data_IF_296685578373
#
_entry.id   IF_296685578373
#
_cell.length_a   1.000
_cell.length_b   1.000
_cell.length_c   1.000
_cell.angle_alpha   90.00
_cell.angle_beta   90.00
_cell.angle_gamma   90.00
#
_symmetry.space_group_name_H-M   'P 1'
#
loop_
_entity.id
_entity.type
_entity.pdbx_description
1 polymer ?
#
# COMPACT_ATOMS: atom_id res chain seq x y z
N UNK A 1 30.98 -10.47 11.73
CA UNK A 1 32.21 -9.95 10.80
C UNK A 1 30.41 -9.30 9.63
N UNK A 2 30.44 -8.47 9.14
CA UNK A 2 29.26 -8.23 7.75
C UNK A 2 29.88 -8.49 6.36
N UNK A 3 29.49 -8.93 5.39
CA UNK A 3 30.40 -10.12 4.31
C UNK A 3 29.90 -7.70 3.51
N UNK A 4 31.03 -7.41 2.95
CA UNK A 4 30.84 -6.55 1.94
C UNK A 4 30.54 -7.54 0.80
N UNK A 5 29.53 -6.24 -0.51
CA UNK A 5 29.62 -6.61 -1.55
C UNK A 5 30.26 -5.64 -2.24
N UNK A 6 31.39 -6.13 -3.53
CA UNK A 6 31.64 -5.57 -4.47
C UNK A 6 30.49 -4.99 -5.66
N UNK A 7 31.18 -3.78 -6.21
CA UNK A 7 30.44 -3.62 -7.27
C UNK A 7 30.90 -4.53 -8.50
N UNK A 8 31.68 -5.21 -8.71
CA UNK A 8 31.49 -7.06 -9.48
C UNK A 8 30.08 -7.48 -9.02
N UNK A 9 29.67 -7.92 -7.46
CA UNK A 9 28.88 -8.62 -7.64
C UNK A 9 27.76 -7.69 -7.71
N UNK A 10 27.41 -6.97 -7.67
CA UNK A 10 26.44 -6.20 -7.70
C UNK A 10 26.37 -6.08 -9.70
N UNK A 11 26.68 -5.66 -10.10
CA UNK A 11 27.02 -5.88 -11.60
C UNK A 11 26.64 -7.13 -12.01
N UNK A 12 26.88 -8.26 -11.64
CA UNK A 12 26.54 -9.65 -11.91
C UNK A 12 25.16 -10.38 -11.21
N UNK A 13 24.58 -9.43 -10.88
CA UNK A 13 23.03 -9.76 -10.36
C UNK A 13 22.84 -10.44 -9.03
N UNK A 14 23.87 -10.09 -8.50
CA UNK A 14 23.42 -10.74 -7.10
C UNK A 14 22.61 -10.86 -5.88
N UNK A 15 21.83 -9.96 -6.38
CA UNK A 15 20.59 -9.10 -5.59
C UNK A 15 19.72 -9.10 -6.69
N UNK A 16 19.72 -9.88 -7.54
CA UNK A 16 18.17 -9.68 -8.27
C UNK A 16 18.13 -11.24 -7.66
N UNK A 17 16.48 -11.16 -7.12
CA UNK A 17 16.13 -12.27 -6.69
C UNK A 17 15.77 -13.77 -7.23
N UNK A 18 15.70 -14.96 -7.17
CA UNK A 18 15.26 -16.09 -7.34
C UNK A 18 14.09 -16.45 -7.76
N UNK A 19 13.21 -16.87 -8.43
CA UNK A 19 11.86 -17.14 -8.87
C UNK A 19 11.78 -18.17 -7.11
N UNK A 20 10.65 -18.30 -6.81
CA UNK A 20 10.78 -18.95 -5.63
C UNK A 20 9.53 -19.95 -5.85
N UNK A 21 9.23 -21.52 -5.55
CA UNK A 21 8.26 -22.28 -5.55
C UNK A 21 7.51 -21.75 -4.63
N UNK A 22 6.25 -21.98 -5.05
CA UNK A 22 5.17 -21.42 -3.98
C UNK A 22 3.93 -22.31 -3.75
N UNK A 23 3.51 -23.20 -3.10
CA UNK A 23 2.30 -23.91 -2.87
C UNK A 23 1.01 -22.35 -2.50
N UNK A 24 -0.20 -22.87 -3.88
CA UNK A 24 -1.43 -22.03 -3.71
C UNK A 24 -2.31 -22.85 -3.42
N UNK A 25 -2.82 -22.74 -2.45
CA UNK A 25 -4.49 -23.10 -1.77
C UNK A 25 -5.30 -22.64 -2.24
N UNK A 26 -6.25 -23.09 -3.03
CA UNK A 26 -8.01 -22.46 -3.12
C UNK A 26 -9.07 -23.49 -3.43
N UNK A 27 -9.92 -23.25 -3.52
CA UNK A 27 -11.05 -23.87 -3.46
C UNK A 27 -11.65 -24.26 -4.62
N UNK A 28 -11.98 -25.42 -5.21
CA UNK A 28 -12.28 -25.62 -6.35
C UNK A 28 -13.55 -26.21 -6.21
N UNK A 29 -14.80 -25.83 -6.70
CA UNK A 29 -16.32 -26.70 -6.46
C UNK A 29 -16.64 -26.88 -5.08
N UNK A 30 -16.12 -26.29 -4.49
CA UNK A 30 -15.88 -26.04 -2.73
C UNK A 30 -15.15 -27.43 -1.75
N UNK A 31 -14.31 -27.99 -2.92
CA UNK A 31 -13.22 -29.23 -2.42
C UNK A 31 -11.74 -27.98 -2.03
N UNK A 32 -10.64 -27.92 -1.46
CA UNK A 32 -9.58 -27.72 -1.17
C UNK A 32 -8.71 -28.34 -2.28
N UNK A 33 -8.13 -27.52 -2.57
CA UNK A 33 -7.03 -28.07 -3.59
C UNK A 33 -5.86 -27.06 -4.03
N UNK A 34 -4.90 -27.74 -3.82
CA UNK A 34 -3.23 -27.03 -4.21
C UNK A 34 -3.04 -27.35 -5.61
N UNK A 35 -2.02 -25.86 -6.03
CA UNK A 35 -0.88 -26.34 -7.24
C UNK A 35 0.05 -25.36 -6.72
N UNK A 36 1.35 -25.70 -7.43
CA UNK A 36 2.67 -25.44 -7.42
C UNK A 36 3.04 -24.64 -8.43
N UNK A 37 3.52 -23.47 -8.35
CA UNK A 37 4.30 -22.77 -9.30
C UNK A 37 5.33 -21.98 -8.95
N UNK A 38 5.86 -21.04 -9.59
CA UNK A 38 6.81 -20.27 -8.74
C UNK A 38 6.66 -18.52 -8.44
N UNK A 39 6.99 -17.68 -7.88
CA UNK A 39 6.93 -16.13 -7.94
C UNK A 39 8.42 -15.71 -7.93
N UNK A 40 8.11 -14.18 -8.47
CA UNK A 40 9.14 -13.27 -8.29
C UNK A 40 8.69 -11.81 -7.42
N UNK A 41 9.38 -11.48 -7.04
CA UNK A 41 9.35 -10.44 -6.21
C UNK A 41 9.11 -9.15 -7.37
N UNK A 42 8.11 -8.20 -7.20
CA UNK A 42 7.83 -6.78 -8.25
C UNK A 42 9.47 -6.19 -8.29
N UNK A 43 9.90 -5.72 -9.43
CA UNK A 43 11.23 -5.48 -9.80
C UNK A 43 10.62 -4.28 -10.79
N UNK A 44 11.67 -3.99 -12.11
CA UNK A 44 11.57 -2.81 -12.69
C UNK A 44 10.91 -3.31 -14.22
N UNK A 45 10.81 -4.69 -14.50
CA UNK A 45 9.97 -5.20 -15.68
C UNK A 45 8.62 -4.89 -15.31
N UNK A 46 8.40 -5.46 -13.92
CA UNK A 46 6.67 -5.63 -13.53
C UNK A 46 5.74 -4.31 -13.11
N UNK A 47 7.05 -3.32 -12.65
CA UNK A 47 7.01 -1.52 -12.82
C UNK A 47 6.32 -1.27 -15.15
N UNK A 48 7.06 -1.30 -15.51
CA UNK A 48 7.16 -1.35 -17.10
C UNK A 48 5.57 -1.59 -17.48
N UNK A 49 5.32 -3.40 -17.07
CA UNK A 49 4.22 -3.86 -17.42
C UNK A 49 3.06 -3.00 -16.96
N UNK A 50 2.62 -3.05 -15.39
CA UNK A 50 1.84 -1.56 -14.66
C UNK A 50 1.73 -0.64 -15.50
N UNK A 51 2.96 0.51 -15.74
CA UNK A 51 2.85 1.40 -16.66
C UNK A 51 2.30 1.39 -18.40
N UNK A 52 2.92 0.05 -19.27
CA UNK A 52 2.18 -0.58 -20.52
C UNK A 52 0.72 -0.53 -20.47
N UNK A 53 -0.01 -1.71 -19.41
CA UNK A 53 -1.33 -1.67 -18.68
C UNK A 53 -2.19 -0.47 -18.89
N UNK A 54 -1.67 0.54 -18.07
CA UNK A 54 -2.09 1.81 -17.78
C UNK A 54 -2.41 2.75 -19.43
N UNK A 55 -1.31 2.65 -20.13
CA UNK A 55 -1.14 3.48 -21.33
C UNK A 55 -2.31 2.94 -22.01
N UNK A 56 -2.54 1.52 -22.49
CA UNK A 56 -3.33 0.75 -23.06
C UNK A 56 -5.02 0.80 -22.19
N UNK A 57 -5.24 1.51 -20.89
CA UNK A 57 -6.25 1.67 -20.90
C UNK A 57 -7.05 0.44 -20.04
N UNK A 58 -6.13 -1.00 -19.49
CA UNK A 58 -5.81 -2.09 -19.38
C UNK A 58 -6.33 -1.96 -17.61
N UNK A 59 -6.93 -2.69 -16.97
CA UNK A 59 -6.70 -3.59 -15.69
C UNK A 59 -5.35 -3.42 -15.60
N UNK A 60 -4.58 -3.05 -14.12
CA UNK A 60 -2.65 -3.65 -14.44
C UNK A 60 -2.44 -4.54 -13.24
N UNK A 61 -3.42 -4.89 -12.46
CA UNK A 61 -3.28 -6.10 -11.82
C UNK A 61 -2.80 -7.17 -12.72
N UNK A 62 -3.49 -7.48 -13.79
CA UNK A 62 -3.58 -9.08 -14.32
C UNK A 62 -2.31 -8.83 -15.13
N UNK A 63 -1.57 -7.87 -15.34
CA UNK A 63 -0.26 -7.45 -15.57
C UNK A 63 1.21 -7.63 -14.85
N UNK A 64 0.61 -7.23 -14.01
CA UNK A 64 1.61 -7.71 -12.58
C UNK A 64 1.59 -9.22 -12.44
N UNK A 65 0.42 -9.53 -12.20
CA UNK A 65 0.28 -11.47 -12.29
C UNK A 65 0.92 -11.56 -13.51
N UNK A 66 0.71 -11.74 -14.70
CA UNK A 66 1.51 -12.09 -15.79
C UNK A 66 2.98 -11.81 -15.54
N UNK A 67 3.79 -10.95 -15.05
CA UNK A 67 5.03 -10.48 -14.76
C UNK A 67 5.65 -11.46 -13.60
N UNK A 68 5.06 -11.27 -12.81
CA UNK A 68 5.28 -12.15 -11.38
C UNK A 68 5.26 -13.58 -11.66
N UNK A 69 4.38 -14.16 -12.09
CA UNK A 69 4.16 -15.90 -12.09
C UNK A 69 4.57 -16.68 -13.30
N UNK A 70 5.71 -16.90 -12.74
CA UNK A 70 6.93 -17.19 -13.94
C UNK A 70 7.64 -19.12 -13.26
N UNK A 71 8.15 -19.40 -14.31
CA UNK A 71 9.06 -20.65 -14.27
C UNK A 71 10.07 -20.17 -13.18
N UNK A 72 11.13 -21.81 -12.92
CA UNK A 72 11.92 -21.66 -12.65
C UNK A 72 13.27 -20.83 -12.78
N UNK A 73 13.27 -20.56 -14.23
CA UNK A 73 14.10 -19.62 -15.06
C UNK A 73 13.76 -18.25 -15.16
N UNK A 74 12.33 -17.97 -13.97
CA UNK A 74 12.08 -16.61 -14.31
C UNK A 74 11.20 -15.61 -15.73
N UNK A 75 11.32 -17.08 -16.12
CA UNK A 75 10.33 -16.64 -17.70
C UNK A 75 8.96 -17.10 -17.48
N UNK A 76 7.88 -15.71 -17.98
CA UNK A 76 6.47 -15.52 -17.44
C UNK A 76 5.68 -16.71 -18.23
N UNK A 77 4.68 -17.38 -17.07
CA UNK A 77 4.13 -18.73 -17.29
C UNK A 77 2.61 -18.09 -18.30
N UNK A 78 2.45 -16.71 -18.00
CA UNK A 78 0.67 -16.75 -18.95
C UNK A 78 1.13 -15.28 -18.94
N UNK A 79 0.29 -15.12 -20.58
CA UNK A 79 -0.04 -14.22 -20.70
C UNK A 79 -0.81 -13.22 -20.27
N UNK A 80 -1.06 -11.64 -20.26
CA UNK A 80 -2.27 -10.81 -19.72
C UNK A 80 -3.78 -11.25 -19.86
N UNK A 81 -3.92 -11.53 -21.50
CA UNK A 81 -4.79 -12.04 -22.14
C UNK A 81 -5.50 -13.58 -21.42
N UNK A 82 -4.63 -14.54 -20.96
CA UNK A 82 -4.87 -15.89 -20.51
C UNK A 82 -5.58 -15.47 -19.16
N UNK A 83 -4.86 -14.90 -18.02
CA UNK A 83 -5.09 -14.20 -16.95
C UNK A 83 -6.70 -13.18 -16.85
N UNK A 84 -6.83 -12.50 -17.63
CA UNK A 84 -7.92 -11.78 -17.70
C UNK A 84 -8.83 -12.41 -18.02
N UNK A 85 -8.74 -13.72 -18.82
CA UNK A 85 -9.84 -15.04 -19.29
C UNK A 85 -10.12 -15.94 -18.25
N UNK A 86 -9.32 -16.58 -17.65
CA UNK A 86 -9.19 -18.00 -17.23
C UNK A 86 -8.88 -17.24 -15.17
N UNK A 87 -8.46 -16.58 -14.98
CA UNK A 87 -8.06 -16.34 -13.75
C UNK A 87 -9.47 -15.59 -12.98
N UNK A 88 -10.31 -16.92 -12.10
CA UNK A 88 -11.45 -16.41 -10.92
C UNK A 88 -10.55 -15.66 -9.84
N UNK A 89 -11.46 -14.53 -9.15
CA UNK A 89 -11.39 -13.76 -8.02
C UNK A 89 -10.87 -14.35 -7.24
N UNK A 90 -11.31 -15.67 -6.82
CA UNK A 90 -10.09 -16.54 -5.01
C UNK A 90 -8.53 -16.52 -6.12
N UNK A 91 -8.48 -17.10 -7.13
CA UNK A 91 -6.90 -17.46 -7.62
C UNK A 91 -6.48 -15.82 -7.44
N UNK A 92 -7.07 -15.29 -8.47
CA UNK A 92 -6.69 -13.45 -8.42
C UNK A 92 -6.03 -13.32 -6.40
N UNK A 93 -6.85 -13.38 -5.81
CA UNK A 93 -6.50 -12.81 -4.08
C UNK A 93 -5.61 -13.69 -3.35
N UNK A 94 -5.39 -15.19 -4.11
CA UNK A 94 -4.32 -16.26 -3.51
C UNK A 94 -3.08 -15.74 -4.16
N UNK A 95 -3.20 -15.65 -5.13
CA UNK A 95 -1.44 -15.40 -5.93
C UNK A 95 -1.30 -14.63 -5.37
N UNK A 96 -2.18 -13.10 -5.13
CA UNK A 96 -1.65 -11.92 -4.92
C UNK A 96 -0.99 -11.80 -3.42
N UNK A 97 -1.88 -12.78 -2.30
CA UNK A 97 -1.16 -12.84 -1.28
C UNK A 97 0.23 -13.32 -1.30
N UNK A 98 0.43 -14.21 -1.96
CA UNK A 98 2.13 -14.74 -1.59
C UNK A 98 2.72 -13.93 -2.41
N UNK A 99 2.60 -13.29 -3.67
CA UNK A 99 3.14 -12.36 -4.00
C UNK A 99 3.55 -11.06 -3.26
N UNK A 100 2.29 -10.43 -2.60
CA UNK A 100 2.96 -9.41 -1.73
C UNK A 100 3.76 -10.09 -0.35
N UNK A 101 3.74 -10.99 0.16
CA UNK A 101 4.27 -11.81 1.37
C UNK A 101 5.61 -11.83 1.22
N UNK A 102 5.50 -12.17 -0.29
CA UNK A 102 7.17 -12.32 -1.09
C UNK A 102 8.15 -10.62 -0.77
N UNK A 103 7.34 -9.59 -1.71
CA UNK A 103 7.53 -8.99 -1.97
C UNK A 103 7.89 -7.97 -0.35
N UNK A 104 7.21 -8.06 0.28
CA UNK A 104 7.63 -7.65 1.89
C UNK A 104 8.41 -8.23 2.82
N UNK A 105 9.14 -9.58 2.54
CA UNK A 105 9.79 -10.33 3.19
C UNK A 105 11.47 -9.34 2.42
N UNK A 106 11.58 -9.57 1.16
CA UNK A 106 12.29 -8.76 0.33
C UNK A 106 13.01 -7.03 1.13
N UNK A 107 12.06 -6.76 1.78
CA UNK A 107 11.95 -5.38 2.32
C UNK A 107 12.72 -5.56 3.79
N UNK A 108 12.95 -6.66 4.78
CA UNK A 108 14.06 -6.92 5.76
C UNK A 108 15.55 -6.37 5.11
N UNK A 109 15.05 -4.79 4.89
CA UNK A 109 16.62 -3.96 4.68
C UNK A 109 17.66 -3.76 5.73
N UNK A 110 17.91 -5.21 6.48
CA UNK A 110 19.06 -5.68 7.45
C UNK A 110 18.89 -4.83 8.57
N UNK A 111 17.95 -5.08 9.24
CA UNK A 111 17.17 -4.77 10.47
C UNK A 111 18.28 -5.38 11.32
N UNK A 112 19.28 -4.91 11.28
CA UNK A 112 20.36 -5.30 12.26
C UNK A 112 20.00 -4.27 13.89
N UNK A 113 19.46 -5.26 15.15
CA UNK A 113 19.35 -4.49 16.02
C UNK A 113 20.08 -3.11 16.44
N UNK A 114 19.83 -2.11 15.90
CA UNK A 114 20.32 -1.08 16.64
C UNK A 114 19.38 -1.43 18.24
N UNK A 115 20.23 -1.55 19.35
CA UNK A 115 19.53 -1.07 20.69
C UNK A 115 20.01 -0.05 20.64
N UNK A 116 18.71 0.65 20.82
CA UNK A 116 18.60 1.93 21.08
C UNK A 116 19.37 2.14 22.38
N UNK A 117 20.85 2.54 22.35
CA UNK A 117 21.52 2.94 23.74
C UNK A 117 21.18 3.97 24.76
N UNK A 118 20.27 3.03 25.49
CA UNK A 118 19.54 4.21 26.48
C UNK A 118 19.97 5.16 27.08
N UNK A 119 19.79 6.52 26.78
CA UNK A 119 20.98 7.45 27.16
C UNK A 119 20.23 8.99 27.57
N UNK A 120 20.40 9.34 28.69
CA UNK A 120 19.96 10.53 29.20
C UNK A 120 18.26 10.22 29.71
N UNK A 121 18.99 9.13 30.89
CA UNK A 121 17.87 9.51 31.96
C UNK A 121 17.71 11.22 32.83
N UNK A 122 16.58 11.80 31.87
CA UNK A 122 15.95 13.40 32.28
C UNK A 122 14.52 13.37 32.75
N UNK A 123 14.73 13.26 34.44
CA UNK A 123 13.51 13.79 35.01
C UNK A 123 13.87 14.53 35.95
N UNK A 124 13.30 16.01 35.32
CA UNK A 124 13.17 17.08 36.14
C UNK A 124 11.93 17.46 36.31
N UNK A 125 11.47 17.01 37.69
CA UNK A 125 9.91 17.77 37.90
C UNK A 125 10.29 18.99 39.66
N UNK A 126 10.30 20.19 39.08
CA UNK A 126 10.78 20.88 40.07
C UNK A 126 8.90 22.08 40.13
N UNK A 127 8.18 22.32 40.88
CA UNK A 127 7.22 22.78 40.56
C UNK A 127 6.80 24.29 41.86
N UNK A 128 6.60 24.72 41.26
CA UNK A 128 5.82 26.10 42.84
C UNK A 128 6.79 27.03 42.99
N UNK A 129 6.86 28.62 43.24
CA UNK A 129 6.86 29.52 43.70
C UNK A 129 5.70 30.32 42.71
N UNK A 130 3.91 30.79 43.07
CA UNK A 130 3.48 31.80 43.86
C UNK A 130 3.82 33.14 43.72
N UNK A 131 2.97 34.43 43.31
CA UNK A 131 1.42 34.61 43.51
C UNK A 131 1.34 35.69 42.78
N UNK A 132 -0.35 36.28 43.03
CA UNK A 132 -1.68 35.99 43.36
C UNK A 132 -2.83 36.59 42.45
N UNK A 133 -3.77 36.76 42.81
CA UNK A 133 -5.08 37.88 42.42
C UNK A 133 -5.59 38.32 40.98
N UNK A 134 -6.79 37.93 40.90
CA UNK A 134 -8.25 38.11 41.09
C UNK A 134 -9.31 37.65 40.89
N UNK A 135 -10.26 36.70 41.06
CA UNK A 135 -11.68 36.61 40.57
C UNK A 135 -12.93 36.16 41.35
N UNK A 136 -13.73 37.25 41.20
CA UNK A 136 -15.04 36.74 41.30
C UNK A 136 -15.77 37.66 40.56
N UNK A 137 -17.01 37.45 40.10
CA UNK A 137 -17.92 35.84 39.83
C UNK A 137 -19.18 36.56 38.76
N UNK A 138 -19.96 35.20 38.53
CA UNK A 138 -21.02 35.20 37.96
C UNK A 138 -22.41 35.80 38.32
N UNK A 139 -23.43 35.50 37.84
CA UNK A 139 -23.76 35.16 36.42
C UNK A 139 -25.34 36.52 35.87
N UNK A 140 -26.09 35.72 35.17
CA UNK A 140 -27.24 36.05 34.64
C UNK A 140 -27.35 37.64 33.21
N UNK A 141 -28.33 37.28 32.22
CA UNK A 141 -29.09 36.32 31.48
C UNK A 141 -29.27 36.27 30.29
N UNK A 142 -30.72 35.74 29.90
CA UNK A 142 -31.10 35.36 28.69
C UNK A 142 -31.51 36.21 27.79
N UNK A 143 -31.73 36.67 26.32
CA UNK A 143 -32.72 36.14 25.61
C UNK A 143 -32.55 35.66 23.81
N UNK A 144 -33.63 34.33 24.15
CA UNK A 144 -33.81 33.94 22.54
C UNK A 144 -34.51 35.14 22.24
N UNK A 145 -34.37 34.80 20.58
CA UNK A 145 -35.73 35.34 19.25
C UNK A 145 -35.18 34.94 17.92
N UNK A 146 -35.95 34.35 17.55
CA UNK A 146 -36.24 33.54 16.14
C UNK A 146 -37.50 34.59 15.05
N UNK A 147 -37.01 34.32 13.73
CA UNK A 147 -37.41 34.39 12.44
C UNK A 147 -36.81 34.93 11.42
N UNK A 148 -36.97 34.17 10.73
CA UNK A 148 -37.77 33.50 9.70
C UNK A 148 -38.51 34.35 9.20
N UNK A 149 -38.35 34.47 7.57
CA UNK A 149 -39.28 33.92 6.62
C UNK A 149 -38.69 33.74 5.49
N UNK A 150 -39.58 33.31 4.14
CA UNK A 150 -38.66 32.95 2.94
C UNK A 150 -39.35 34.03 1.59
N UNK A 151 -39.04 33.40 0.61
CA UNK A 151 -39.41 34.01 -0.52
C UNK A 151 -39.51 34.95 -1.74
N UNK A 152 -39.22 34.28 -2.45
CA UNK A 152 -39.39 34.99 -4.04
C UNK A 152 -38.60 36.67 -4.60
N UNK A 153 -38.37 37.36 -5.90
CA UNK A 153 -39.08 36.82 -7.14
C UNK A 153 -38.06 37.13 -8.41
N UNK A 154 -38.42 36.49 -9.01
CA UNK A 154 -37.98 36.51 -10.65
C UNK A 154 -37.24 38.43 -11.01
N UNK A 155 -36.19 37.92 -11.42
CA UNK A 155 -35.83 38.66 -12.71
C UNK A 155 -36.00 38.39 -14.20
N UNK A 156 -37.20 38.92 -14.97
CA UNK A 156 -37.11 38.47 -16.19
C UNK A 156 -36.36 39.12 -17.39
N UNK A 157 -36.42 38.78 -18.52
CA UNK A 157 -35.38 38.99 -19.93
C UNK A 157 -36.06 40.35 -20.03
N UNK A 158 -35.19 40.99 -20.41
CA UNK A 158 -35.13 42.18 -21.48
C UNK A 158 -34.04 42.41 -23.50
N UNK A 159 -34.55 42.46 -24.41
CA UNK A 159 -34.12 41.96 -25.68
C UNK A 159 -34.41 43.48 -26.47
N UNK A 160 -33.19 43.95 -27.06
CA UNK A 160 -33.28 44.51 -28.24
C UNK A 160 -31.51 44.93 -28.56
N UNK A 161 -31.34 45.08 -30.53
CA UNK A 161 -32.17 45.55 -30.87
C UNK A 161 -33.27 46.42 -31.22
#
# INVERSE_FOLDING_TARGET
MKKKLSLADIKSGILIDTPEKITVEILVNGEPCDFETHIKIMDYSTAIAQMEANQKNKEALASILADCIVNEKGEPEFTEEEIRKHFSKPLIDAIWQEILKKNFLGKVTATTNLKEKNSGQNSSSTASVEEQSQKPNEPLATENLSSGNNTEQSGAVSTSD
#
